data_IF_610455254041
#
_entry.id   IF_610455254041
#
_cell.length_a   1.000
_cell.length_b   1.000
_cell.length_c   1.000
_cell.angle_alpha   90.00
_cell.angle_beta   90.00
_cell.angle_gamma   90.00
#
_symmetry.space_group_name_H-M   'P 1'
#
loop_
_entity.id
_entity.type
_entity.pdbx_description
1 polymer ?
#
# COMPACT_ATOMS: atom_id res chain seq x y z
N UNK A 1 -4.04 41.62 1.22
CA UNK A 1 -4.60 41.19 0.36
C UNK A 1 -5.63 39.62 0.99
N UNK A 2 -6.26 38.90 1.15
CA UNK A 2 -6.13 37.28 1.71
C UNK A 2 -5.61 36.50 0.69
N UNK A 3 -4.60 36.38 0.39
CA UNK A 3 -4.11 35.14 -0.22
C UNK A 3 -5.23 33.95 0.15
N UNK A 4 -5.78 33.57 -0.85
CA UNK A 4 -6.46 32.44 -0.62
C UNK A 4 -6.35 31.28 -1.56
N UNK A 5 -5.05 31.39 -2.17
CA UNK A 5 -3.85 30.12 -2.58
C UNK A 5 -3.37 29.64 -1.30
N UNK A 6 -3.09 27.77 -1.00
CA UNK A 6 -2.34 27.81 0.16
C UNK A 6 -1.24 26.70 -0.88
N UNK A 7 0.08 26.80 -0.88
CA UNK A 7 0.81 25.79 -1.24
C UNK A 7 1.48 25.27 0.09
N UNK A 8 0.86 23.61 0.12
CA UNK A 8 1.96 22.92 1.55
C UNK A 8 2.25 21.93 1.24
N UNK A 9 4.19 21.88 1.60
CA UNK A 9 5.09 21.17 1.02
C UNK A 9 5.20 20.65 2.36
N UNK A 10 5.16 18.72 2.56
CA UNK A 10 5.67 18.13 3.72
C UNK A 10 5.88 17.15 3.44
N UNK A 11 7.64 16.92 4.13
CA UNK A 11 8.84 16.48 4.22
C UNK A 11 8.41 14.75 4.51
N UNK A 12 8.56 13.34 3.72
CA UNK A 12 8.81 12.16 3.72
C UNK A 12 7.72 11.84 2.58
N UNK A 13 7.54 10.16 3.11
CA UNK A 13 6.87 9.64 1.95
C UNK A 13 5.30 8.99 2.54
N UNK A 14 4.84 10.05 1.67
CA UNK A 14 2.86 9.69 1.99
C UNK A 14 2.45 8.31 2.11
N UNK A 15 2.16 8.22 3.82
CA UNK A 15 1.39 7.45 4.39
C UNK A 15 -0.24 6.91 4.03
N UNK A 16 -0.76 5.89 3.27
CA UNK A 16 -1.83 5.40 2.95
C UNK A 16 -2.26 5.24 3.74
N UNK A 17 -3.81 5.86 4.42
CA UNK A 17 -4.62 5.27 5.31
C UNK A 17 -5.43 3.82 5.11
N UNK A 18 -5.24 2.74 5.30
CA UNK A 18 -6.10 1.54 5.61
C UNK A 18 -6.97 2.01 6.17
N UNK A 19 -8.05 1.63 5.72
CA UNK A 19 -9.62 1.74 7.07
C UNK A 19 -9.25 0.86 8.10
N UNK A 20 -8.59 0.27 8.94
CA UNK A 20 -8.58 -0.65 9.49
C UNK A 20 -9.26 -0.42 10.72
N UNK A 21 -10.46 -0.18 10.88
CA UNK A 21 -11.99 -0.41 11.87
C UNK A 21 -11.49 -1.40 12.53
N UNK A 22 -10.99 -1.46 13.93
CA UNK A 22 -11.55 -2.32 15.22
C UNK A 22 -13.17 -2.43 15.13
N UNK A 23 -13.85 -3.77 15.20
CA UNK A 23 -15.67 -3.79 15.69
C UNK A 23 -15.46 -4.09 17.22
N UNK A 24 -16.17 -3.22 17.80
CA UNK A 24 -16.37 -3.93 19.42
C UNK A 24 -17.47 -5.26 19.08
N UNK A 25 -17.43 -5.73 20.22
CA UNK A 25 -18.59 -7.15 20.52
C UNK A 25 -20.53 -6.46 20.05
N UNK A 26 -20.47 -5.61 19.75
CA UNK A 26 -21.61 -4.58 19.08
C UNK A 26 -21.57 -4.31 17.85
N UNK A 27 -20.22 -4.91 16.90
CA UNK A 27 -20.18 -4.54 15.26
C UNK A 27 -20.06 -3.02 15.35
N UNK A 28 -19.83 -1.56 15.99
CA UNK A 28 -19.59 -0.46 16.07
C UNK A 28 -17.92 0.07 16.06
N UNK A 29 -17.74 0.67 15.13
CA UNK A 29 -16.12 1.08 14.84
C UNK A 29 -15.72 1.71 16.08
N UNK A 30 -14.35 0.99 16.52
CA UNK A 30 -13.63 1.67 17.61
C UNK A 30 -12.57 1.99 16.80
N UNK A 31 -12.05 3.32 17.21
CA UNK A 31 -10.51 3.92 16.82
C UNK A 31 -9.94 3.71 18.01
N UNK A 32 -8.85 2.90 18.30
CA UNK A 32 -8.09 2.51 19.10
C UNK A 32 -7.11 4.10 19.30
N UNK A 33 -7.31 3.98 21.03
CA UNK A 33 -6.94 5.22 21.82
C UNK A 33 -5.30 5.58 21.51
N UNK A 34 -5.10 7.06 21.47
CA UNK A 34 -3.13 7.31 20.94
C UNK A 34 -2.47 6.66 22.21
N UNK A 35 -1.87 5.72 21.92
CA UNK A 35 -1.16 5.05 22.68
C UNK A 35 0.40 5.11 22.50
N UNK A 36 1.10 5.74 21.98
CA UNK A 36 2.54 5.83 21.40
C UNK A 36 2.81 4.63 20.51
N UNK A 37 1.77 3.77 19.70
CA UNK A 37 2.07 2.65 19.36
C UNK A 37 2.30 2.95 17.69
N UNK A 38 2.51 1.91 17.19
CA UNK A 38 2.73 1.92 15.90
C UNK A 38 1.19 2.14 15.29
N UNK A 39 -0.09 2.01 15.85
CA UNK A 39 -1.22 2.37 15.34
C UNK A 39 -1.93 3.79 15.15
N UNK A 40 -0.73 4.18 15.81
CA UNK A 40 -0.97 6.15 15.85
C UNK A 40 -0.23 6.76 14.92
N UNK A 41 0.63 6.37 13.88
CA UNK A 41 0.94 6.87 13.00
C UNK A 41 0.24 7.35 12.30
N UNK A 42 -1.15 7.13 12.01
CA UNK A 42 -2.21 8.32 11.07
C UNK A 42 -2.57 9.59 11.81
N UNK A 43 -2.63 9.61 12.76
CA UNK A 43 -3.01 10.35 14.13
C UNK A 43 -1.92 11.79 14.08
N UNK A 44 -0.64 10.93 14.04
CA UNK A 44 0.49 11.66 13.97
C UNK A 44 1.11 12.15 12.77
N UNK A 45 0.50 11.32 11.35
CA UNK A 45 0.70 11.94 10.07
C UNK A 45 0.08 13.17 9.49
N UNK A 46 -0.96 12.68 10.57
CA UNK A 46 -2.49 14.03 10.12
C UNK A 46 -1.98 15.43 10.67
N UNK A 47 -1.35 14.89 12.24
CA UNK A 47 -0.90 15.99 12.99
C UNK A 47 0.24 16.84 12.07
N UNK A 48 1.14 16.14 11.81
CA UNK A 48 2.54 16.62 11.26
C UNK A 48 1.86 17.73 9.70
N UNK A 49 1.03 16.85 9.12
CA UNK A 49 0.41 17.84 7.96
C UNK A 49 0.22 18.52 8.27
N UNK A 50 -1.50 18.72 9.51
CA UNK A 50 -1.53 20.27 9.94
C UNK A 50 -0.87 21.16 10.53
N UNK A 51 0.27 21.04 10.72
CA UNK A 51 1.31 21.55 11.52
C UNK A 51 2.19 22.30 10.41
N UNK A 52 2.37 21.36 9.53
CA UNK A 52 3.21 22.14 8.33
C UNK A 52 3.05 23.06 7.29
N UNK A 53 1.50 22.71 7.07
CA UNK A 53 0.48 23.51 6.55
C UNK A 53 -0.04 25.05 7.22
N UNK A 54 -0.12 24.75 8.49
CA UNK A 54 -0.57 26.18 9.07
C UNK A 54 0.51 26.97 9.05
N UNK A 55 1.66 26.20 9.48
CA UNK A 55 3.28 27.20 9.66
C UNK A 55 3.12 27.65 8.12
N UNK A 56 3.28 27.19 7.31
CA UNK A 56 3.51 27.83 6.22
C UNK A 56 2.75 28.48 5.51
N UNK A 57 0.99 28.53 5.88
CA UNK A 57 0.32 29.18 5.31
C UNK A 57 -0.61 30.12 6.38
N UNK A 58 0.06 30.97 7.45
CA UNK A 58 -0.64 31.29 8.40
C UNK A 58 -1.75 32.45 8.20
N UNK A 59 -2.76 31.84 8.76
CA UNK A 59 -4.17 33.04 8.66
C UNK A 59 -4.71 32.73 7.56
N UNK A 60 -4.32 31.62 6.38
CA UNK A 60 -4.93 31.12 5.44
C UNK A 60 -6.08 30.42 5.86
N UNK A 61 -7.41 30.79 5.09
CA UNK A 61 -8.68 29.59 5.34
C UNK A 61 -9.44 29.95 3.77
N UNK A 62 -10.05 29.22 3.55
CA UNK A 62 -10.60 29.35 2.28
C UNK A 62 -11.89 28.12 2.04
N UNK A 63 -12.94 29.48 2.12
CA UNK A 63 -13.95 29.06 2.39
C UNK A 63 -15.12 28.47 1.23
N UNK A 64 -14.50 28.26 0.37
CA UNK A 64 -15.11 27.86 -0.83
C UNK A 64 -14.64 26.48 -1.90
N UNK A 65 -15.12 26.40 -2.48
CA UNK A 65 -14.97 25.33 -3.32
C UNK A 65 -13.27 25.43 -4.43
N UNK A 66 -12.69 24.24 -3.96
CA UNK A 66 -11.08 24.16 -4.26
C UNK A 66 -10.86 23.42 -5.19
N UNK A 67 -9.64 23.88 -6.20
CA UNK A 67 -9.22 22.50 -7.06
C UNK A 67 -7.52 22.25 -6.52
N UNK A 68 -7.56 21.26 -6.17
CA UNK A 68 -6.78 20.31 -6.08
C UNK A 68 -4.85 19.96 -6.64
N UNK A 69 -3.90 20.48 -6.80
CA UNK A 69 -3.17 19.51 -7.63
C UNK A 69 -1.80 19.08 -6.47
N UNK A 70 -1.99 18.07 -6.63
CA UNK A 70 -1.16 16.97 -5.77
C UNK A 70 0.05 16.32 -6.38
N UNK A 71 1.21 16.99 -5.47
CA UNK A 71 2.45 16.23 -6.51
C UNK A 71 3.01 15.36 -5.39
N UNK A 72 3.66 14.21 -5.62
CA UNK A 72 4.26 13.23 -4.79
C UNK A 72 5.26 12.84 -5.39
N UNK A 73 6.12 12.70 -4.40
CA UNK A 73 7.58 12.55 -4.48
C UNK A 73 7.83 10.98 -3.72
N UNK A 74 8.28 9.92 -4.27
CA UNK A 74 8.21 9.06 -3.94
C UNK A 74 9.67 7.99 -3.73
N UNK A 75 10.16 7.73 -2.40
CA UNK A 75 11.26 7.58 -2.41
C UNK A 75 11.96 6.14 -3.42
N UNK A 76 10.90 5.54 -3.73
CA UNK A 76 11.40 4.08 -4.95
C UNK A 76 10.70 3.82 -5.78
N UNK A 77 11.03 3.96 -6.60
CA UNK A 77 10.12 3.58 -7.88
C UNK A 77 9.27 1.97 -7.98
N UNK A 78 10.20 1.19 -6.89
CA UNK A 78 9.90 -0.24 -6.07
C UNK A 78 8.26 0.37 -5.75
N UNK A 79 7.79 -0.95 -5.08
CA UNK A 79 6.77 -0.85 -4.52
C UNK A 79 6.36 0.35 -3.74
N UNK A 80 5.54 1.37 -3.89
CA UNK A 80 4.91 2.36 -2.92
C UNK A 80 3.59 2.37 -2.67
N UNK A 81 2.80 2.77 -1.55
CA UNK A 81 1.38 3.10 -1.85
C UNK A 81 0.61 3.64 -3.13
N UNK A 82 -0.44 3.10 -3.32
CA UNK A 82 -1.07 3.17 -4.35
C UNK A 82 -1.59 5.00 -3.96
N UNK A 83 -1.33 5.46 -4.97
CA UNK A 83 -1.34 7.16 -5.21
C UNK A 83 -2.67 7.93 -4.45
N UNK A 84 -3.95 6.62 -4.98
CA UNK A 84 -5.18 7.46 -5.08
C UNK A 84 -5.53 7.15 -3.45
N UNK A 85 -4.79 6.29 -3.12
CA UNK A 85 -5.10 6.10 -1.49
C UNK A 85 -4.60 7.02 -0.04
N UNK A 86 -3.37 7.84 -0.77
CA UNK A 86 -2.66 8.93 0.01
C UNK A 86 -3.54 10.01 0.40
N UNK A 87 -4.32 10.28 -0.86
CA UNK A 87 -5.11 11.51 -0.85
C UNK A 87 -6.06 11.93 0.64
N UNK A 88 -6.57 10.64 0.84
CA UNK A 88 -7.43 10.41 2.12
C UNK A 88 -6.55 10.85 3.29
N UNK A 89 -5.69 10.10 3.26
CA UNK A 89 -4.92 10.99 4.66
C UNK A 89 -4.20 12.30 4.30
N UNK A 90 -3.93 12.70 3.62
CA UNK A 90 -3.27 14.35 3.28
C UNK A 90 -4.79 15.20 3.47
N UNK A 91 -5.74 14.80 2.84
CA UNK A 91 -6.71 16.12 3.08
C UNK A 91 -7.75 16.01 4.30
N UNK A 92 -7.24 15.08 5.12
CA UNK A 92 -7.82 14.71 6.32
C UNK A 92 -6.87 15.54 7.30
N UNK A 93 -5.45 15.76 6.99
CA UNK A 93 -4.84 16.39 8.03
C UNK A 93 -4.82 17.78 7.40
N UNK A 94 -5.27 18.16 5.81
CA UNK A 94 -5.16 19.25 5.70
C UNK A 94 -6.28 20.29 6.27
N UNK A 95 -7.68 19.08 6.54
CA UNK A 95 -9.08 19.82 6.75
C UNK A 95 -8.61 20.20 8.33
N UNK A 96 -7.85 18.77 9.13
CA UNK A 96 -7.61 19.28 10.33
C UNK A 96 -6.80 20.41 10.90
N UNK A 97 -5.88 21.00 9.88
CA UNK A 97 -5.36 22.34 9.42
C UNK A 97 -5.66 23.49 10.18
N UNK A 98 -7.22 23.54 9.15
CA UNK A 98 -7.98 24.53 8.95
C UNK A 98 -7.71 25.42 7.81
N UNK A 99 -7.22 25.21 6.74
CA UNK A 99 -6.90 25.67 5.86
C UNK A 99 -8.31 25.67 4.75
N UNK A 100 -8.68 24.59 4.75
CA UNK A 100 -10.10 24.24 4.08
C UNK A 100 -10.98 23.70 5.13
N UNK A 101 -11.98 23.88 5.26
CA UNK A 101 -13.26 23.71 6.36
C UNK A 101 -13.67 22.18 6.77
N UNK A 102 -13.59 21.53 5.19
CA UNK A 102 -13.58 20.35 4.69
C UNK A 102 -13.53 19.34 3.39
N UNK A 103 -13.22 18.65 3.61
CA UNK A 103 -13.00 17.75 2.40
C UNK A 103 -13.82 17.65 1.31
N UNK A 104 -14.54 17.76 1.51
CA UNK A 104 -15.70 17.76 0.20
C UNK A 104 -15.23 19.07 -0.49
N UNK A 105 -14.83 20.38 0.06
CA UNK A 105 -14.65 21.24 -0.42
C UNK A 105 -13.54 21.31 -2.10
N UNK A 106 -13.05 20.15 -2.19
CA UNK A 106 -12.43 19.49 -3.19
C UNK A 106 -13.18 19.09 -4.08
N UNK A 107 -13.08 19.97 -5.45
CA UNK A 107 -14.11 19.20 -6.61
C UNK A 107 -13.36 18.84 -7.52
N UNK A 108 -11.95 19.40 -8.12
CA UNK A 108 -11.14 18.79 -8.47
C UNK A 108 -9.39 18.00 -8.22
N UNK A 109 -9.30 17.19 -8.49
CA UNK A 109 -7.71 16.77 -7.85
C UNK A 109 -6.72 16.37 -9.05
N UNK A 110 -6.39 16.84 -9.04
CA UNK A 110 -4.64 16.43 -10.36
C UNK A 110 -4.09 15.01 -9.29
N UNK A 111 -3.17 14.31 -9.34
CA UNK A 111 -1.96 13.59 -8.93
C UNK A 111 -1.20 13.78 -9.74
N UNK A 112 0.20 14.02 -9.56
CA UNK A 112 1.47 13.76 -9.99
C UNK A 112 2.00 13.19 -9.48
N UNK A 113 2.96 12.03 -10.05
CA UNK A 113 3.75 11.14 -9.61
C UNK A 113 5.07 11.05 -9.89
N UNK A 114 6.05 11.34 -9.29
CA UNK A 114 7.69 12.13 -9.35
C UNK A 114 8.29 10.60 -8.14
N UNK A 115 9.31 10.47 -8.80
CA UNK A 115 10.36 9.64 -7.82
C UNK A 115 11.81 10.63 -7.61
N UNK A 116 11.84 10.91 -6.20
CA UNK A 116 12.85 11.70 -5.38
C UNK A 116 13.34 10.69 -4.49
N UNK A 117 14.67 9.93 -4.88
CA UNK A 117 14.79 9.34 -3.66
C UNK A 117 15.91 10.24 -2.60
N UNK A 118 16.20 11.53 -2.78
CA UNK A 118 16.50 12.13 -1.89
C UNK A 118 15.88 12.51 -0.80
N UNK A 119 14.53 13.33 -1.38
CA UNK A 119 13.92 14.32 -0.81
C UNK A 119 12.31 13.80 -0.94
N UNK A 120 12.05 12.56 -0.41
CA UNK A 120 10.76 12.52 -0.38
C UNK A 120 9.40 13.57 0.17
N UNK A 121 9.14 13.68 -0.12
CA UNK A 121 7.62 14.62 -0.18
C UNK A 121 6.30 14.20 -0.78
N UNK A 122 5.19 15.36 -0.35
CA UNK A 122 4.47 15.48 -1.35
C UNK A 122 4.03 17.46 -1.13
N UNK A 123 3.74 17.71 -2.11
CA UNK A 123 3.39 19.51 -2.64
C UNK A 123 1.88 19.02 -2.84
N UNK A 124 1.04 20.08 -2.02
CA UNK A 124 -0.05 20.36 -2.21
C UNK A 124 -0.50 21.74 -2.66
N UNK A 125 -0.90 21.91 -3.87
CA UNK A 125 -1.58 23.52 -4.09
C UNK A 125 -2.99 23.35 -4.12
N UNK A 126 -3.83 24.59 -3.33
CA UNK A 126 -5.01 24.47 -3.78
C UNK A 126 -5.29 25.86 -4.20
N UNK A 127 -6.20 25.86 -5.30
CA UNK A 127 -6.60 27.13 -5.69
C UNK A 127 -8.45 27.48 -5.47
N UNK A 128 -8.65 28.33 -5.47
CA UNK A 128 -10.33 28.65 -5.44
C UNK A 128 -11.13 28.49 -6.67
N UNK A 129 -11.83 28.38 -6.85
CA UNK A 129 -12.99 27.75 -7.98
C UNK A 129 -13.21 29.34 -8.58
N UNK A 130 -13.68 29.94 -7.53
CA UNK A 130 -13.70 31.00 -8.06
C UNK A 130 -13.04 32.39 -8.54
N UNK A 131 -11.35 31.98 -8.73
CA UNK A 131 -10.75 32.60 -9.27
C UNK A 131 -9.53 31.81 -10.75
N UNK A 132 -10.02 30.68 -10.34
CA UNK A 132 -8.97 29.81 -10.92
C UNK A 132 -9.67 28.48 -11.69
N UNK A 133 -9.14 28.45 -12.76
CA UNK A 133 -10.07 27.34 -14.00
C UNK A 133 -8.78 26.05 -14.14
N UNK A 134 -9.46 25.04 -13.94
CA UNK A 134 -8.25 24.42 -14.67
C UNK A 134 -8.93 23.31 -16.03
N UNK A 135 -7.96 23.34 -16.86
CA UNK A 135 -7.93 22.83 -18.31
C UNK A 135 -7.19 21.86 -18.77
N UNK A 136 -7.73 21.25 -19.40
CA UNK A 136 -6.52 19.46 -19.54
C UNK A 136 -7.24 19.40 -21.26
N UNK A 137 -6.46 18.98 -21.98
CA UNK A 137 -6.71 18.11 -23.13
C UNK A 137 -5.53 16.99 -23.27
N UNK A 138 -5.79 16.08 -23.92
CA UNK A 138 -5.59 14.70 -23.82
C UNK A 138 -4.44 14.71 -25.53
N UNK A 139 -3.31 14.83 -25.66
CA UNK A 139 -2.79 14.96 -27.29
C UNK A 139 -2.35 13.60 -27.12
N UNK A 140 -2.43 13.21 -28.40
CA UNK A 140 -1.62 12.17 -28.82
C UNK A 140 -0.06 12.83 -28.76
N UNK A 141 0.73 11.68 -28.78
CA UNK A 141 2.46 11.95 -28.93
C UNK A 141 2.78 11.89 -30.03
N UNK A 142 3.59 12.55 -30.65
CA UNK A 142 4.87 12.47 -31.82
C UNK A 142 5.54 11.23 -31.77
N UNK A 143 5.71 10.93 -30.74
CA UNK A 143 6.72 10.00 -30.62
C UNK A 143 6.08 9.12 -28.91
N UNK A 144 6.57 7.56 -29.20
CA UNK A 144 6.08 6.86 -28.47
C UNK A 144 6.93 6.28 -27.10
N UNK A 145 6.86 6.94 -26.06
CA UNK A 145 7.60 6.43 -24.50
C UNK A 145 7.28 4.90 -24.84
N UNK A 146 8.50 4.19 -23.82
CA UNK A 146 8.55 2.99 -23.51
C UNK A 146 7.85 2.47 -22.70
N UNK A 147 6.56 1.77 -22.97
CA UNK A 147 5.09 1.54 -21.68
C UNK A 147 5.71 0.81 -20.50
N UNK A 148 5.56 1.26 -19.21
CA UNK A 148 5.19 0.45 -18.21
C UNK A 148 4.47 -0.62 -18.42
N UNK A 149 4.72 -1.81 -17.93
CA UNK A 149 4.22 -3.13 -18.35
C UNK A 149 3.73 -3.32 -16.81
N UNK A 150 2.39 -3.84 -16.45
CA UNK A 150 2.30 -4.07 -14.99
C UNK A 150 1.80 -5.72 -15.09
N UNK A 151 2.65 -6.68 -13.96
CA UNK A 151 1.91 -7.73 -13.88
C UNK A 151 0.83 -7.83 -13.00
N UNK A 152 0.09 -8.96 -12.63
CA UNK A 152 -1.22 -9.69 -11.88
C UNK A 152 -0.22 -9.88 -11.07
N UNK A 153 -0.91 -9.34 -9.75
CA UNK A 153 -0.37 -9.56 -7.81
C UNK A 153 0.36 -10.96 -8.05
N UNK A 154 1.91 -11.17 -7.45
CA UNK A 154 2.34 -12.31 -6.75
C UNK A 154 1.57 -13.42 -6.55
N UNK A 155 0.42 -13.46 -5.81
CA UNK A 155 -0.47 -14.25 -5.11
C UNK A 155 -1.28 -14.93 -6.46
N UNK A 156 -0.81 -14.25 -7.36
CA UNK A 156 -1.82 -15.19 -8.39
C UNK A 156 -0.95 -15.89 -9.63
N UNK A 157 0.28 -15.98 -9.28
CA UNK A 157 1.34 -16.45 -10.22
C UNK A 157 1.04 -18.49 -9.82
N UNK A 158 0.02 -19.23 -9.21
CA UNK A 158 -0.33 -20.21 -9.11
C UNK A 158 -1.53 -20.41 -10.11
N UNK A 159 -1.42 -19.58 -10.60
CA UNK A 159 -2.73 -20.32 -12.02
C UNK A 159 -1.78 -20.37 -13.18
N UNK A 160 -0.79 -21.64 -13.22
CA UNK A 160 -0.08 -22.19 -13.96
C UNK A 160 -1.37 -22.62 -14.73
N UNK A 161 -1.49 -22.86 -16.37
CA UNK A 161 -2.38 -23.62 -17.14
C UNK A 161 -1.81 -25.31 -16.48
N UNK A 162 -3.12 -25.88 -16.57
CA UNK A 162 -2.66 -26.95 -16.53
C UNK A 162 -1.55 -28.01 -17.78
N UNK A 163 -0.78 -27.82 -17.77
CA UNK A 163 0.21 -28.42 -18.79
C UNK A 163 -0.38 -30.16 -18.40
N UNK A 164 -0.83 -30.45 -18.92
CA UNK A 164 -1.33 -32.18 -19.23
C UNK A 164 -0.04 -32.83 -19.00
N UNK A 165 0.44 -32.99 -18.15
CA UNK A 165 1.80 -34.25 -17.66
C UNK A 165 1.27 -35.46 -18.55
N UNK A 166 2.02 -35.48 -19.84
CA UNK A 166 1.62 -37.09 -20.50
C UNK A 166 1.90 -37.73 -19.23
N UNK A 167 1.08 -38.89 -19.11
CA UNK A 167 1.14 -40.45 -18.34
C UNK A 167 2.53 -40.63 -17.97
N UNK A 168 3.75 -40.86 -17.43
CA UNK A 168 4.78 -41.78 -17.53
C UNK A 168 4.46 -42.54 -16.48
N UNK A 169 4.52 -43.57 -17.25
CA UNK A 169 4.15 -45.16 -16.62
C UNK A 169 5.16 -45.39 -14.95
N UNK A 170 4.22 -46.44 -13.81
CA UNK A 170 5.16 -46.39 -12.62
C UNK A 170 6.49 -46.71 -12.77
N UNK A 171 7.25 -46.04 -12.49
CA UNK A 171 8.62 -46.74 -11.62
C UNK A 171 8.37 -46.80 -10.17
N UNK A 172 8.51 -48.17 -9.77
CA UNK A 172 8.56 -48.48 -8.39
C UNK A 172 9.47 -48.05 -7.49
N UNK A 173 9.13 -46.86 -6.94
CA UNK A 173 10.37 -46.29 -5.95
C UNK A 173 10.02 -47.21 -4.63
N UNK A 174 10.98 -47.31 -4.45
CA UNK A 174 11.57 -48.62 -3.14
C UNK A 174 12.02 -47.01 -2.83
N UNK A 175 11.26 -46.91 -1.80
CA UNK A 175 11.78 -46.05 -0.23
C UNK A 175 12.79 -46.70 0.80
N UNK A 176 13.79 -45.86 1.46
CA UNK A 176 14.41 -46.77 2.35
C UNK A 176 14.47 -46.51 3.35
N UNK A 177 13.85 -46.93 4.52
CA UNK A 177 14.20 -46.41 6.29
C UNK A 177 15.25 -45.87 6.31
N UNK A 178 15.93 -44.34 6.69
CA UNK A 178 17.43 -44.08 7.16
C UNK A 178 17.48 -44.44 8.89
N UNK A 179 16.75 -45.36 9.28
CA UNK A 179 17.19 -45.85 10.56
C UNK A 179 17.47 -46.91 10.61
N UNK A 180 16.73 -48.26 9.73
CA UNK A 180 17.06 -49.41 10.03
C UNK A 180 17.59 -49.79 8.69
N UNK A 181 17.00 -49.23 7.66
CA UNK A 181 17.95 -49.32 6.46
C UNK A 181 16.59 -50.32 5.59
N UNK A 182 15.78 -50.55 5.98
CA UNK A 182 14.87 -51.69 5.74
C UNK A 182 13.84 -50.45 4.59
N UNK A 183 13.40 -51.77 3.33
CA UNK A 183 12.82 -50.87 1.69
C UNK A 183 11.01 -50.98 2.73
N UNK A 184 10.54 -49.77 2.28
CA UNK A 184 8.72 -49.29 3.04
C UNK A 184 8.29 -49.18 1.61
N UNK A 185 7.27 -48.99 1.76
CA UNK A 185 6.04 -48.68 0.83
C UNK A 185 5.68 -47.16 0.95
N UNK A 186 5.48 -46.66 -0.03
CA UNK A 186 4.86 -45.06 0.26
C UNK A 186 3.86 -45.00 0.95
N UNK A 187 2.93 -46.36 1.12
CA UNK A 187 1.70 -45.84 2.20
C UNK A 187 2.12 -46.45 3.28
N UNK A 188 3.52 -46.76 3.86
CA UNK A 188 3.83 -46.62 5.36
C UNK A 188 5.04 -46.48 5.93
N UNK A 189 5.69 -45.05 4.36
CA UNK A 189 6.16 -43.91 5.12
C UNK A 189 6.33 -42.90 5.94
N UNK A 190 6.78 -42.45 6.97
CA UNK A 190 6.82 -41.34 7.64
C UNK A 190 7.87 -40.30 6.93
N UNK A 191 7.68 -39.18 6.63
CA UNK A 191 8.76 -38.26 6.58
C UNK A 191 8.55 -37.57 7.91
N UNK A 192 10.12 -36.87 7.81
CA UNK A 192 10.46 -35.84 8.84
C UNK A 192 11.75 -34.93 8.01
N UNK A 193 11.91 -33.63 9.08
CA UNK A 193 12.60 -32.84 8.72
C UNK A 193 12.26 -31.80 7.16
N UNK A 194 10.94 -31.73 7.11
CA UNK A 194 10.74 -31.21 5.49
C UNK A 194 10.74 -32.15 4.50
N UNK A 195 10.81 -33.74 4.78
CA UNK A 195 10.83 -34.92 3.68
C UNK A 195 12.38 -34.76 3.38
N UNK A 196 13.07 -34.51 4.40
CA UNK A 196 14.72 -34.98 3.91
C UNK A 196 14.72 -36.58 5.20
N UNK A 197 14.15 -37.13 5.61
CA UNK A 197 14.30 -38.07 6.18
C UNK A 197 13.26 -39.44 6.22
N UNK A 198 13.36 -40.35 5.61
CA UNK A 198 11.98 -41.05 5.67
C UNK A 198 11.95 -42.52 6.62
N UNK A 199 11.39 -42.70 7.82
CA UNK A 199 11.22 -43.70 8.81
C UNK A 199 10.29 -44.74 8.27
N UNK A 200 10.23 -45.69 8.71
CA UNK A 200 8.89 -46.38 9.00
C UNK A 200 8.42 -46.68 10.73
N UNK A 201 6.90 -46.72 10.53
CA UNK A 201 6.41 -47.19 11.95
C UNK A 201 7.55 -47.13 13.03
N UNK A 202 8.17 -48.59 12.72
CA UNK A 202 8.71 -49.08 13.97
C UNK A 202 9.72 -48.05 14.46
N UNK A 203 10.34 -47.93 13.71
CA UNK A 203 11.59 -47.05 14.26
C UNK A 203 11.16 -45.55 14.76
N UNK A 204 9.63 -45.19 14.47
CA UNK A 204 9.42 -43.77 14.83
C UNK A 204 8.86 -44.04 16.28
N UNK A 205 8.01 -45.32 16.49
CA UNK A 205 7.74 -45.94 17.48
C UNK A 205 8.92 -46.52 19.22
N UNK A 206 9.83 -46.66 18.78
CA UNK A 206 10.91 -46.99 19.50
C UNK A 206 12.03 -45.63 19.70
N UNK A 207 11.78 -44.25 19.35
CA UNK A 207 12.05 -42.79 18.96
C UNK A 207 11.76 -42.26 20.42
N UNK A 208 10.37 -43.05 21.21
CA UNK A 208 9.57 -42.64 21.88
C UNK A 208 9.53 -43.58 22.91
#
# INVERSE_FOLDING_TARGET
MKNSYAKIVVSGSPISKSNFKLSNVNGRAILPYNSGKYYDRYAVYEETIAYEARSQNPNTIISESVIAVLKVFYKSEKRHPDTNNITKSIFDGIEKSGIIINDAQVRRIIIEESYDSKNPRFELELFPESKFKMQYSILKKDEEDEPINYDPPSNKKRLKPKILKEKKSPKEDTLVCSICGKSITKDTAIFADKGNTVLCKNCLMKSF
#
